data_IF_110959964035
#
_entry.id   IF_110959964035
#
_cell.length_a   1.000
_cell.length_b   1.000
_cell.length_c   1.000
_cell.angle_alpha   90.00
_cell.angle_beta   90.00
_cell.angle_gamma   90.00
#
_symmetry.space_group_name_H-M   'P 1'
#
loop_
_entity.id
_entity.type
_entity.pdbx_description
1 polymer ?
#
# COMPACT_ATOMS: atom_id res chain seq x y z
N UNK A 1 6.80 -23.05 12.74
CA UNK A 1 6.43 -22.65 14.07
C UNK A 1 6.23 -23.34 15.15
N UNK A 2 5.94 -24.15 15.23
CA UNK A 2 6.05 -25.43 16.69
C UNK A 2 7.45 -25.98 17.52
N UNK A 3 8.09 -26.64 15.87
CA UNK A 3 9.10 -27.15 15.72
C UNK A 3 10.47 -26.77 16.07
N UNK A 4 9.97 -25.36 16.37
CA UNK A 4 11.67 -24.91 16.25
C UNK A 4 11.71 -24.03 17.83
N UNK A 5 10.49 -23.87 18.06
CA UNK A 5 10.07 -23.31 19.31
C UNK A 5 10.36 -24.60 20.65
N UNK A 6 9.81 -26.03 20.05
CA UNK A 6 10.35 -27.20 20.58
C UNK A 6 11.69 -27.19 20.47
N UNK A 7 12.64 -27.33 19.22
CA UNK A 7 14.25 -27.12 19.37
C UNK A 7 15.07 -26.04 20.06
N UNK A 8 14.17 -24.74 20.33
CA UNK A 8 14.83 -24.23 21.10
C UNK A 8 14.80 -24.33 23.09
N UNK A 9 13.87 -25.41 23.43
CA UNK A 9 13.68 -25.51 24.46
C UNK A 9 14.61 -26.67 24.86
N UNK A 10 15.24 -27.60 24.23
CA UNK A 10 15.75 -28.68 24.04
C UNK A 10 17.55 -28.84 24.80
N UNK A 11 17.92 -27.57 25.10
CA UNK A 11 19.61 -27.44 25.13
C UNK A 11 20.10 -28.82 25.52
N UNK A 12 19.52 -29.49 26.23
CA UNK A 12 20.45 -30.36 27.12
C UNK A 12 20.45 -31.97 26.24
N UNK A 13 19.33 -31.91 25.59
CA UNK A 13 19.02 -33.55 25.23
C UNK A 13 19.74 -33.64 23.56
N UNK A 14 20.37 -32.75 22.63
CA UNK A 14 20.86 -32.94 21.95
C UNK A 14 21.93 -32.36 21.75
N UNK A 15 23.56 -33.22 21.12
CA UNK A 15 24.42 -32.95 21.00
C UNK A 15 24.61 -31.07 19.88
N UNK A 16 25.63 -30.94 20.19
CA UNK A 16 25.49 -29.46 19.37
C UNK A 16 25.61 -30.01 17.62
N UNK A 17 26.21 -31.03 17.34
CA UNK A 17 26.07 -32.06 15.91
C UNK A 17 24.22 -31.95 15.47
N UNK A 18 23.68 -32.41 16.60
CA UNK A 18 22.42 -33.06 16.51
C UNK A 18 21.40 -31.77 16.23
N UNK A 19 21.85 -30.38 17.21
CA UNK A 19 21.32 -29.43 16.99
C UNK A 19 20.97 -28.93 15.28
N UNK A 20 22.08 -28.63 14.95
CA UNK A 20 22.69 -27.85 13.68
C UNK A 20 21.76 -29.33 12.67
N UNK A 21 22.00 -30.43 12.61
CA UNK A 21 21.57 -31.43 11.84
C UNK A 21 19.69 -31.10 11.96
N UNK A 22 19.08 -30.87 13.16
CA UNK A 22 17.41 -30.43 13.10
C UNK A 22 17.38 -29.36 12.42
N UNK A 23 17.94 -28.10 12.84
CA UNK A 23 18.14 -27.04 12.16
C UNK A 23 18.01 -26.56 10.54
N UNK A 24 18.93 -27.55 10.21
CA UNK A 24 19.26 -27.85 8.60
C UNK A 24 17.65 -28.50 8.01
N UNK A 25 17.35 -29.83 8.91
CA UNK A 25 16.12 -30.05 8.42
C UNK A 25 14.68 -29.29 9.05
N UNK A 26 14.97 -28.64 9.77
CA UNK A 26 13.77 -28.03 10.07
C UNK A 26 13.36 -26.84 8.77
N UNK A 27 15.18 -25.92 8.30
CA UNK A 27 14.85 -25.25 6.97
C UNK A 27 14.48 -25.77 5.82
N UNK A 28 14.91 -27.00 5.98
CA UNK A 28 14.91 -27.92 4.56
C UNK A 28 13.13 -28.36 4.30
N UNK A 29 12.58 -28.40 5.35
CA UNK A 29 11.28 -28.64 5.54
C UNK A 29 10.43 -27.00 4.83
N UNK A 30 11.25 -25.81 5.65
CA UNK A 30 10.63 -24.75 4.98
C UNK A 30 10.68 -24.31 3.88
N UNK A 31 12.01 -24.77 3.40
CA UNK A 31 12.05 -24.53 1.77
C UNK A 31 11.61 -25.33 1.19
N UNK A 32 11.37 -26.79 1.68
CA UNK A 32 10.56 -27.70 0.28
C UNK A 32 9.09 -27.45 0.97
N UNK A 33 8.55 -26.69 1.42
CA UNK A 33 6.99 -25.91 1.88
C UNK A 33 6.81 -24.84 1.27
N UNK A 34 7.71 -24.02 1.03
CA UNK A 34 7.62 -22.78 -0.10
C UNK A 34 7.77 -23.43 -1.49
N UNK A 35 8.14 -24.43 -1.74
CA UNK A 35 7.90 -25.15 -3.05
C UNK A 35 6.76 -26.28 -3.36
N UNK A 36 6.23 -26.76 -2.62
CA UNK A 36 4.90 -27.30 -2.41
C UNK A 36 3.98 -26.30 -3.02
N UNK A 37 2.89 -26.15 -3.53
CA UNK A 37 1.79 -25.32 -3.88
C UNK A 37 0.73 -25.18 -2.61
N UNK A 38 0.74 -24.60 -1.88
CA UNK A 38 0.00 -24.65 -0.96
C UNK A 38 -1.35 -23.52 -1.03
N UNK A 39 -1.24 -23.42 -2.14
CA UNK A 39 -2.55 -22.17 -3.22
C UNK A 39 -2.63 -23.25 -4.57
N UNK A 40 -3.42 -23.17 -4.91
CA UNK A 40 -4.06 -23.34 -6.41
C UNK A 40 -3.12 -22.51 -6.88
N UNK A 41 -1.90 -22.76 -8.19
CA UNK A 41 -1.95 -21.68 -8.91
C UNK A 41 -2.53 -21.66 -10.37
N UNK A 42 -3.45 -20.35 -10.84
CA UNK A 42 -3.76 -20.79 -12.01
C UNK A 42 -3.07 -19.76 -12.54
N UNK A 43 -3.07 -19.84 -14.45
CA UNK A 43 -2.64 -19.05 -15.04
C UNK A 43 -3.14 -17.06 -14.54
N UNK A 44 -2.45 -16.24 -14.93
CA UNK A 44 -3.11 -14.99 -14.75
C UNK A 44 -4.30 -14.49 -15.58
N UNK A 45 -4.65 -14.87 -16.59
CA UNK A 45 -5.51 -15.13 -17.53
C UNK A 45 -6.65 -15.29 -16.89
N UNK A 46 -6.63 -16.39 -15.91
CA UNK A 46 -7.92 -17.43 -15.42
C UNK A 46 -8.24 -16.40 -14.09
N UNK A 47 -7.52 -15.40 -13.46
CA UNK A 47 -7.76 -14.85 -12.64
C UNK A 47 -7.94 -13.18 -12.84
N UNK A 48 -7.39 -12.83 -14.07
CA UNK A 48 -7.28 -11.34 -14.42
C UNK A 48 -8.16 -11.58 -15.79
N UNK A 49 -8.65 -12.42 -16.58
CA UNK A 49 -9.62 -12.03 -17.72
C UNK A 49 -10.67 -11.32 -17.10
N UNK A 50 -10.03 -10.35 -17.09
CA UNK A 50 -11.03 -8.83 -16.87
C UNK A 50 -12.79 -8.88 -17.70
N UNK A 51 -13.89 -9.15 -16.46
CA UNK A 51 -14.92 -8.72 -16.94
C UNK A 51 -15.16 -7.23 -17.80
N UNK A 52 -15.67 -6.93 -17.83
CA UNK A 52 -15.90 -5.93 -19.33
C UNK A 52 -15.49 -4.44 -18.15
N UNK A 53 -16.11 -4.40 -16.99
CA UNK A 53 -15.69 -3.65 -15.79
C UNK A 53 -14.76 -3.80 -15.71
N UNK A 54 -13.84 -4.11 -15.33
CA UNK A 54 -12.19 -4.10 -14.98
C UNK A 54 -11.81 -3.59 -16.42
N UNK A 55 -11.85 -4.18 -17.61
CA UNK A 55 -10.99 -3.87 -18.71
C UNK A 55 -11.72 -2.80 -18.96
N UNK A 56 -12.65 -2.05 -18.64
CA UNK A 56 -12.89 -0.74 -18.95
C UNK A 56 -12.13 0.36 -18.15
N UNK A 57 -12.29 0.04 -16.43
CA UNK A 57 -11.39 0.75 -15.34
C UNK A 57 -9.86 0.54 -15.59
N UNK A 58 -8.97 -0.24 -16.58
CA UNK A 58 -7.77 -0.35 -16.61
C UNK A 58 -7.50 0.50 -17.25
N UNK A 59 -8.26 0.53 -18.96
CA UNK A 59 -8.27 1.54 -19.77
C UNK A 59 -7.99 3.20 -19.33
N UNK A 60 -8.52 3.25 -18.68
CA UNK A 60 -8.99 4.72 -17.81
C UNK A 60 -7.84 4.97 -16.35
N UNK A 61 -7.01 3.90 -15.95
CA UNK A 61 -6.44 3.61 -14.87
C UNK A 61 -5.28 4.78 -15.06
N UNK A 62 -4.64 5.61 -16.22
CA UNK A 62 -3.95 6.76 -16.10
C UNK A 62 -5.10 8.11 -15.80
N UNK A 63 -5.90 8.23 -15.82
CA UNK A 63 -6.43 9.12 -15.40
C UNK A 63 -6.13 9.52 -14.37
N UNK A 64 -5.58 8.36 -13.29
CA UNK A 64 -5.27 8.79 -11.70
C UNK A 64 -7.11 8.66 -10.53
N UNK A 65 -8.08 8.33 -11.40
CA UNK A 65 -8.96 8.40 -10.84
C UNK A 65 -9.41 7.25 -9.83
N UNK A 66 -10.06 7.38 -8.57
CA UNK A 66 -10.43 6.55 -7.42
C UNK A 66 -11.55 5.57 -8.00
N UNK A 67 -11.77 4.37 -7.69
CA UNK A 67 -12.74 3.45 -7.80
C UNK A 67 -13.52 3.05 -6.86
N UNK A 68 -14.87 3.63 -6.57
CA UNK A 68 -15.56 2.43 -5.47
C UNK A 68 -16.03 1.95 -6.38
N UNK A 69 -16.52 0.40 -5.28
CA UNK A 69 -17.21 -0.55 -5.42
C UNK A 69 -18.09 -1.18 -4.76
N UNK A 70 -19.31 -1.78 -5.12
CA UNK A 70 -20.28 -1.67 -4.14
C UNK A 70 -20.25 -3.21 -4.13
N UNK A 71 -20.56 -3.79 -3.06
CA UNK A 71 -20.92 -5.33 -2.44
C UNK A 71 -22.12 -5.80 -3.36
N UNK A 72 -22.32 -6.87 -3.87
CA UNK A 72 -23.49 -7.50 -4.22
C UNK A 72 -24.49 -7.57 -3.14
N UNK A 73 -25.70 -7.13 -2.79
CA UNK A 73 -26.18 -7.43 -1.21
C UNK A 73 -26.82 -9.18 -1.04
N UNK A 74 -27.00 -9.79 -1.74
CA UNK A 74 -26.84 -11.46 -1.84
C UNK A 74 -26.15 -12.27 -1.83
N UNK A 75 -24.31 -11.97 -1.91
CA UNK A 75 -23.35 -12.58 -1.80
C UNK A 75 -22.14 -12.52 -0.86
N UNK A 76 -21.57 -13.09 -0.12
CA UNK A 76 -20.89 -13.42 0.83
C UNK A 76 -19.97 -11.47 1.36
N UNK A 77 -19.90 -11.14 2.04
CA UNK A 77 -19.47 -9.76 2.41
C UNK A 77 -18.26 -9.90 1.39
N UNK A 78 -18.21 -8.51 0.78
CA UNK A 78 -16.83 -8.25 -0.06
C UNK A 78 -17.35 -8.81 -1.67
N UNK A 79 -17.93 -9.45 -2.30
CA UNK A 79 -17.88 -9.83 -3.46
C UNK A 79 -18.71 -8.83 -4.22
N UNK A 80 -17.25 -8.68 -5.21
CA UNK A 80 -17.36 -6.95 -6.21
C UNK A 80 -16.43 -7.49 -7.31
N UNK A 81 -16.76 -7.25 -8.55
CA UNK A 81 -15.84 -7.02 -9.58
C UNK A 81 -14.07 -7.24 -9.04
N UNK A 82 -13.79 -6.38 -8.09
CA UNK A 82 -12.91 -5.99 -7.79
C UNK A 82 -12.02 -6.49 -6.63
N UNK A 83 -13.06 -7.66 -6.01
CA UNK A 83 -12.89 -7.88 -4.73
C UNK A 83 -11.03 -9.14 -5.12
N UNK A 84 -10.98 -9.31 -3.75
CA UNK A 84 -9.76 -8.16 -2.75
C UNK A 84 -8.32 -8.11 -3.67
N UNK A 85 -7.83 -7.34 -3.65
CA UNK A 85 -6.29 -7.07 -4.36
C UNK A 85 -6.31 -7.05 -5.93
N UNK A 86 -7.07 -7.36 -6.64
CA UNK A 86 -7.65 -6.94 -8.31
C UNK A 86 -7.07 -5.70 -8.50
N UNK A 87 -7.52 -5.20 -8.02
CA UNK A 87 -7.11 -3.46 -7.91
C UNK A 87 -5.36 -3.40 -8.10
N UNK A 88 -4.47 -3.91 -7.49
CA UNK A 88 -3.36 -3.78 -6.98
C UNK A 88 -2.47 -4.44 -8.72
N UNK A 89 -3.44 -5.38 -8.92
CA UNK A 89 -2.64 -5.80 -10.24
C UNK A 89 -2.41 -5.62 -11.43
N UNK A 90 -4.04 -5.23 -11.40
CA UNK A 90 -4.80 -4.66 -12.43
C UNK A 90 -4.55 -2.60 -12.90
N UNK A 91 -3.50 -2.10 -11.80
CA UNK A 91 -3.58 -0.85 -11.73
C UNK A 91 -4.51 0.11 -11.39
N UNK A 92 -5.47 -0.33 -10.96
CA UNK A 92 -6.69 0.73 -10.65
C UNK A 92 -6.53 0.90 -8.89
N UNK A 93 -7.07 2.43 -8.63
CA UNK A 93 -6.91 2.77 -7.55
C UNK A 93 -8.17 2.85 -6.51
N UNK A 94 -8.40 1.88 -6.01
CA UNK A 94 -9.72 1.31 -5.08
C UNK A 94 -9.68 2.52 -3.76
N UNK A 95 -10.69 3.15 -3.63
CA UNK A 95 -10.92 3.74 -2.48
C UNK A 95 -11.10 2.76 -1.20
N UNK A 96 -12.10 1.64 -1.30
CA UNK A 96 -11.80 0.42 0.20
C UNK A 96 -10.55 0.01 0.33
N UNK A 97 -9.53 -0.24 -0.76
CA UNK A 97 -8.83 -0.87 -1.07
C UNK A 97 -7.86 -1.86 0.51
N UNK A 98 -7.48 -2.68 0.35
CA UNK A 98 -6.29 -3.01 1.18
C UNK A 98 -5.62 -2.88 2.07
N UNK A 99 -5.78 -2.19 3.03
CA UNK A 99 -4.65 -0.71 4.01
C UNK A 99 -3.66 -1.68 4.91
N UNK A 100 -2.97 -2.41 4.76
CA UNK A 100 -1.92 -2.89 6.22
C UNK A 100 -1.66 -2.22 7.63
N UNK A 101 -1.89 -0.83 6.94
CA UNK A 101 -1.22 0.27 7.90
C UNK A 101 -3.14 1.22 8.04
N UNK A 102 -3.22 1.01 9.01
CA UNK A 102 -4.35 1.54 9.44
C UNK A 102 -4.26 3.11 9.94
N UNK A 103 -4.63 3.80 8.81
CA UNK A 103 -4.44 5.34 8.73
C UNK A 103 -6.13 5.79 9.22
N UNK A 104 -5.58 6.56 10.90
CA UNK A 104 -7.15 6.93 11.69
C UNK A 104 -7.49 7.81 11.05
N UNK A 105 -6.83 9.35 10.26
CA UNK A 105 -7.63 10.19 9.52
C UNK A 105 -8.40 9.63 8.49
N UNK A 106 -7.52 8.89 7.72
CA UNK A 106 -8.95 8.36 6.40
C UNK A 106 -9.94 7.69 6.37
N UNK A 107 -9.88 6.86 7.79
CA UNK A 107 -10.88 6.17 8.19
C UNK A 107 -12.07 7.20 8.17
N UNK A 108 -11.52 7.88 8.94
CA UNK A 108 -12.41 9.18 9.25
C UNK A 108 -12.94 10.01 8.66
N UNK A 109 -11.77 10.48 7.16
CA UNK A 109 -12.31 11.20 6.19
C UNK A 109 -13.73 10.54 5.40
N UNK A 110 -13.15 9.12 5.28
CA UNK A 110 -14.52 8.17 4.69
C UNK A 110 -15.04 8.01 4.90
N UNK A 111 -15.63 8.11 6.81
CA UNK A 111 -17.13 8.54 7.63
C UNK A 111 -17.50 10.04 7.06
N UNK A 112 -16.57 11.28 6.92
CA UNK A 112 -17.35 12.17 6.64
C UNK A 112 -17.81 11.97 5.17
N UNK A 113 -17.95 11.30 4.25
CA UNK A 113 -18.77 11.02 3.53
C UNK A 113 -20.22 10.47 3.43
N UNK A 114 -20.39 9.99 4.31
CA UNK A 114 -21.23 8.94 5.29
C UNK A 114 -22.03 10.20 6.21
N UNK A 115 -21.73 11.61 6.03
CA UNK A 115 -22.00 12.29 7.28
C UNK A 115 -22.29 12.17 8.99
N UNK A 116 -20.67 11.43 8.86
CA UNK A 116 -20.01 10.89 10.34
C UNK A 116 -18.62 11.20 10.86
N UNK A 117 -18.98 11.49 12.02
CA UNK A 117 -17.40 12.19 12.43
C UNK A 117 -16.23 11.43 13.02
N UNK A 118 -17.03 10.13 13.65
CA UNK A 118 -16.37 9.16 14.30
C UNK A 118 -15.69 8.04 13.10
N UNK A 119 -14.41 6.87 13.59
CA UNK A 119 -13.53 6.39 12.64
C UNK A 119 -14.33 5.21 12.12
N UNK A 120 -14.34 4.75 10.90
CA UNK A 120 -14.72 3.18 10.76
C UNK A 120 -14.10 2.11 12.13
N UNK A 121 -14.81 1.56 12.71
CA UNK A 121 -14.73 0.56 13.67
C UNK A 121 -14.40 -0.96 12.35
N UNK A 122 -13.33 -1.86 12.84
CA UNK A 122 -13.35 -2.77 12.23
C UNK A 122 -14.58 -3.72 12.35
N UNK A 123 -14.93 -4.83 11.70
CA UNK A 123 -16.03 -5.35 11.04
C UNK A 123 -16.18 -6.44 12.57
N UNK A 124 -15.34 -7.19 13.21
CA UNK A 124 -14.91 -8.13 14.24
C UNK A 124 -14.07 -7.63 15.41
N UNK A 125 -14.05 -6.73 15.86
CA UNK A 125 -13.12 -5.93 16.57
C UNK A 125 -11.53 -6.89 17.09
N UNK A 126 -11.04 -8.05 15.78
CA UNK A 126 -9.97 -8.81 15.49
C UNK A 126 -9.35 -7.98 15.17
N UNK A 127 -7.98 -8.11 15.32
CA UNK A 127 -6.58 -7.63 15.22
C UNK A 127 -6.16 -7.54 13.19
N UNK A 128 -7.24 -8.44 12.33
CA UNK A 128 -6.38 -8.70 11.15
C UNK A 128 -7.31 -8.20 9.96
N UNK A 129 -8.61 -7.68 10.21
CA UNK A 129 -9.19 -7.09 8.72
C UNK A 129 -9.94 -5.82 8.70
N UNK A 130 -9.45 -4.45 8.78
CA UNK A 130 -10.91 -3.82 8.80
C UNK A 130 -11.41 -3.38 7.09
N UNK A 131 -11.50 -4.72 6.55
CA UNK A 131 -12.37 -4.50 5.51
C UNK A 131 -13.47 -3.57 5.23
N UNK A 132 -13.07 -2.42 4.26
CA UNK A 132 -14.32 -1.62 4.41
C UNK A 132 -15.63 -1.81 3.64
N UNK A 133 -16.90 -2.29 4.01
CA UNK A 133 -17.70 -2.41 3.52
C UNK A 133 -18.58 -1.65 2.57
N UNK A 134 -19.60 -1.57 1.92
CA UNK A 134 -20.63 -0.73 1.62
C UNK A 134 -20.91 0.18 2.13
N UNK A 135 -20.60 1.69 1.87
CA UNK A 135 -21.35 2.78 2.42
C UNK A 135 -21.76 4.35 1.20
N UNK A 136 -23.14 4.77 1.76
CA UNK A 136 -23.47 5.72 0.84
C UNK A 136 -22.50 7.37 0.69
N UNK A 137 -22.48 7.76 0.38
CA UNK A 137 -21.98 9.04 0.04
C UNK A 137 -23.27 10.18 0.15
N UNK A 138 -23.22 11.30 1.22
CA UNK A 138 -24.04 11.91 1.64
C UNK A 138 -23.49 13.27 1.20
N UNK A 139 -21.97 13.27 1.12
CA UNK A 139 -21.57 14.60 0.80
C UNK A 139 -20.46 14.44 -0.11
N UNK A 140 -21.37 14.84 -1.57
CA UNK A 140 -20.79 14.53 -2.89
C UNK A 140 -19.41 15.18 -3.16
N UNK A 141 -19.33 16.32 -2.86
CA UNK A 141 -18.01 17.32 -2.98
C UNK A 141 -16.71 16.62 -2.04
N UNK A 142 -16.87 16.01 -1.42
CA UNK A 142 -15.80 15.37 -0.67
C UNK A 142 -15.55 13.73 -0.88
N UNK A 143 -16.36 12.76 -2.00
CA UNK A 143 -15.93 11.99 -3.00
C UNK A 143 -15.52 12.33 -4.25
N UNK A 144 -15.73 13.84 -4.51
CA UNK A 144 -14.81 14.27 -5.48
C UNK A 144 -13.65 15.17 -5.27
N UNK A 145 -13.31 15.91 -3.89
CA UNK A 145 -12.26 15.65 -3.71
C UNK A 145 -11.10 14.68 -3.40
N UNK A 146 -11.74 13.68 -2.76
CA UNK A 146 -11.13 12.29 -2.94
C UNK A 146 -11.00 11.45 -4.17
N UNK A 147 -11.18 12.47 -5.50
CA UNK A 147 -10.71 12.00 -6.55
C UNK A 147 -11.86 10.82 -7.08
N UNK A 148 -13.15 10.39 -6.72
CA UNK A 148 -13.85 9.28 -6.46
C UNK A 148 -14.22 9.31 -8.05
N UNK A 149 -13.73 8.85 -8.90
CA UNK A 149 -14.32 8.96 -10.84
C UNK A 149 -15.32 8.00 -10.72
N UNK A 150 -15.16 6.48 -10.58
CA UNK A 150 -15.59 5.32 -10.89
C UNK A 150 -16.30 5.25 -9.77
N UNK A 151 -17.59 4.51 -10.32
CA UNK A 151 -18.61 3.99 -9.00
C UNK A 151 -19.21 2.64 -9.70
N UNK A 152 -18.93 1.58 -9.14
CA UNK A 152 -19.03 0.18 -9.65
C UNK A 152 -20.18 -0.40 -8.79
N UNK A 153 -21.43 -0.94 -9.14
CA UNK A 153 -22.49 -1.23 -8.69
C UNK A 153 -23.05 -2.33 -8.93
N UNK A 154 -24.18 -2.90 -8.50
CA UNK A 154 -25.02 -4.04 -8.94
C UNK A 154 -25.91 -3.01 -10.12
N UNK A 155 -26.58 -3.49 -11.27
CA UNK A 155 -26.99 -3.08 -11.89
C UNK A 155 -28.93 -2.76 -11.64
N UNK A 156 -29.00 -3.65 -10.64
CA UNK A 156 -30.19 -3.68 -10.18
C UNK A 156 -30.73 -2.70 -8.87
N UNK A 157 -29.12 -2.53 -8.35
CA UNK A 157 -29.47 -1.50 -7.22
C UNK A 157 -29.93 0.66 -7.83
N UNK A 158 -30.33 1.03 -7.30
CA UNK A 158 -30.74 2.56 -7.55
C UNK A 158 -29.57 2.99 -7.29
N UNK A 159 -29.13 4.14 -7.98
CA UNK A 159 -28.42 4.98 -7.81
C UNK A 159 -28.15 5.94 -6.31
N UNK A 160 -29.17 6.39 -6.13
CA UNK A 160 -30.07 6.93 -4.77
C UNK A 160 -29.74 6.31 -3.67
N UNK A 161 -29.28 4.87 -4.01
CA UNK A 161 -29.17 3.86 -2.92
C UNK A 161 -27.69 4.34 -2.12
N UNK A 162 -26.66 4.68 -3.43
CA UNK A 162 -25.19 4.91 -3.03
C UNK A 162 -24.90 6.08 -2.97
N UNK A 163 -25.80 7.44 -3.95
CA UNK A 163 -25.39 9.03 -3.52
C UNK A 163 -26.95 8.95 -3.18
N UNK A 164 -26.69 9.48 -1.91
CA UNK A 164 -27.42 10.05 -1.36
C UNK A 164 -27.63 11.90 -1.29
N UNK A 165 -26.82 12.18 -2.18
CA UNK A 165 -26.36 13.49 -2.02
C UNK A 165 -27.57 13.87 -3.60
N UNK A 166 -28.92 14.32 -3.59
CA UNK A 166 -29.57 14.65 -4.96
C UNK A 166 -28.76 15.56 -6.29
N UNK A 167 -28.09 16.62 -5.66
CA UNK A 167 -27.22 17.70 -6.41
C UNK A 167 -26.23 16.62 -7.34
N UNK A 168 -25.31 15.91 -6.16
CA UNK A 168 -24.44 14.84 -6.40
C UNK A 168 -24.68 13.91 -7.59
N UNK A 169 -25.80 13.26 -7.58
CA UNK A 169 -26.60 12.15 -8.50
C UNK A 169 -26.43 12.64 -9.73
N UNK A 170 -26.60 14.13 -10.32
CA UNK A 170 -26.47 14.82 -11.45
C UNK A 170 -25.17 14.73 -12.12
N UNK A 171 -24.36 14.05 -11.66
CA UNK A 171 -22.89 14.44 -11.66
C UNK A 171 -22.23 12.61 -12.72
N UNK A 172 -23.14 12.06 -12.07
CA UNK A 172 -22.40 10.47 -11.87
C UNK A 172 -23.70 10.12 -13.87
N UNK A 173 -22.66 9.37 -14.23
CA UNK A 173 -23.46 8.91 -15.82
C UNK A 173 -22.96 7.83 -16.03
N UNK A 174 -23.86 6.56 -16.24
CA UNK A 174 -23.46 5.63 -16.55
C UNK A 174 -22.84 5.17 -17.95
N UNK A 175 -21.70 4.44 -17.71
CA UNK A 175 -20.59 4.41 -19.09
C UNK A 175 -20.72 3.06 -19.21
N UNK A 176 -21.01 2.12 -18.62
CA UNK A 176 -20.90 0.74 -18.86
C UNK A 176 -22.19 -0.34 -18.30
N UNK A 177 -22.40 -1.73 -19.12
CA UNK A 177 -22.94 -2.21 -18.09
C UNK A 177 -22.22 -3.46 -18.41
N UNK A 178 -21.79 -4.44 -17.38
CA UNK A 178 -21.18 -6.06 -17.53
C UNK A 178 -22.10 -6.26 -17.15
N UNK A 179 -22.79 -7.63 -18.07
CA UNK A 179 -23.69 -8.47 -17.89
C UNK A 179 -23.45 -9.45 -16.79
N UNK A 180 -22.32 -10.07 -16.42
CA UNK A 180 -21.74 -11.33 -16.00
C UNK A 180 -20.46 -10.66 -15.15
N UNK A 181 -20.11 -9.85 -14.69
CA UNK A 181 -18.56 -9.94 -14.34
C UNK A 181 -18.39 -11.18 -13.55
N UNK A 182 -17.19 -11.44 -13.33
CA UNK A 182 -15.90 -12.59 -12.20
C UNK A 182 -15.97 -11.56 -11.18
N UNK A 183 -15.62 -12.61 -10.32
CA UNK A 183 -14.87 -12.42 -8.75
C UNK A 183 -14.23 -13.17 -8.43
N UNK A 184 -13.44 -13.50 -7.59
CA UNK A 184 -12.42 -14.62 -7.08
C UNK A 184 -12.71 -14.71 -5.46
N UNK A 185 -13.50 -15.67 -4.62
CA UNK A 185 -13.59 -15.42 -3.16
C UNK A 185 -12.67 -15.87 -2.57
N UNK A 186 -11.85 -15.40 -1.95
CA UNK A 186 -10.71 -16.14 -1.23
C UNK A 186 -11.31 -17.19 0.21
N UNK A 187 -12.91 -16.26 0.79
CA UNK A 187 -13.01 -16.67 2.18
C UNK A 187 -14.39 -17.26 1.57
N UNK A 188 -14.45 -18.47 2.01
CA UNK A 188 -16.12 -19.27 1.71
C UNK A 188 -16.54 -18.89 2.58
N UNK A 189 -17.98 -18.67 2.06
CA UNK A 189 -19.48 -18.50 2.84
C UNK A 189 -19.46 -19.34 3.83
N UNK A 190 -20.23 -19.10 5.00
CA UNK A 190 -20.64 -19.95 5.93
C UNK A 190 -21.81 -20.79 5.42
N UNK A 191 -21.34 -22.06 5.50
CA UNK A 191 -23.13 -22.77 4.95
C UNK A 191 -22.73 -23.78 3.35
N UNK A 192 -21.75 -23.65 3.02
CA UNK A 192 -21.03 -24.21 1.59
C UNK A 192 -22.02 -23.31 0.36
N UNK A 193 -22.70 -22.78 0.83
CA UNK A 193 -23.88 -21.90 -0.45
C UNK A 193 -22.71 -21.28 -1.47
N UNK A 194 -21.22 -20.37 -1.17
CA UNK A 194 -20.38 -19.70 -2.10
C UNK A 194 -19.06 -20.51 -1.44
N UNK A 195 -18.48 -21.67 -2.36
CA UNK A 195 -17.26 -21.72 -2.20
C UNK A 195 -16.02 -20.82 -2.28
N UNK A 196 -15.01 -21.22 -2.09
CA UNK A 196 -13.63 -20.29 -2.45
C UNK A 196 -13.41 -20.75 -4.26
N UNK A 197 -12.84 -19.53 -4.43
CA UNK A 197 -12.53 -19.76 -5.66
C UNK A 197 -13.38 -18.71 -6.94
N UNK A 198 -13.39 -18.93 -7.97
CA UNK A 198 -14.08 -17.81 -8.87
C UNK A 198 -16.13 -18.12 -8.78
N UNK A 199 -16.40 -16.71 -9.02
CA UNK A 199 -17.65 -16.78 -9.13
C UNK A 199 -18.20 -15.74 -10.10
N UNK A 200 -19.68 -16.18 -10.84
CA UNK A 200 -20.06 -14.89 -11.73
C UNK A 200 -21.12 -13.90 -10.82
N UNK A 201 -21.20 -13.32 -10.89
CA UNK A 201 -21.79 -11.94 -10.04
C UNK A 201 -23.06 -11.27 -10.72
N UNK A 202 -24.07 -11.42 -10.34
CA UNK A 202 -25.08 -10.82 -11.19
C UNK A 202 -24.79 -9.20 -11.80
N UNK A 203 -25.40 -8.86 -12.45
CA UNK A 203 -24.84 -7.34 -13.77
C UNK A 203 -24.60 -6.70 -13.04
N UNK A 204 -23.55 -5.79 -12.95
CA UNK A 204 -23.22 -4.60 -12.80
C UNK A 204 -22.69 -3.16 -13.81
N UNK A 205 -22.98 -2.30 -13.36
CA UNK A 205 -22.66 -1.07 -13.97
C UNK A 205 -21.40 -0.17 -13.53
N UNK A 206 -20.99 0.53 -14.53
CA UNK A 206 -20.37 1.40 -14.52
C UNK A 206 -20.27 2.90 -14.33
N UNK A 207 -20.64 3.53 -13.44
CA UNK A 207 -20.81 5.46 -13.80
C UNK A 207 -19.56 5.87 -13.52
N UNK A 208 -19.72 7.03 -14.59
CA UNK A 208 -18.07 7.69 -14.33
C UNK A 208 -18.84 9.63 -13.40
N UNK A 209 -17.82 9.48 -12.60
CA UNK A 209 -18.24 10.60 -12.01
C UNK A 209 -17.71 12.39 -12.48
N UNK A 210 -18.48 12.53 -13.68
CA UNK A 210 -17.98 14.26 -14.16
C UNK A 210 -17.65 15.43 -13.00
N UNK A 211 -18.05 15.23 -11.81
CA UNK A 211 -17.85 16.30 -10.33
C UNK A 211 -16.46 16.17 -9.98
N UNK A 212 -15.58 14.84 -10.20
CA UNK A 212 -14.39 14.38 -9.76
C UNK A 212 -13.38 15.40 -10.00
N UNK A 213 -12.38 15.57 -8.87
CA UNK A 213 -11.52 16.78 -8.47
C UNK A 213 -10.05 15.80 -9.79
N UNK A 214 -9.29 16.03 -10.20
CA UNK A 214 -8.06 15.51 -10.45
C UNK A 214 -7.18 15.50 -9.70
N UNK A 215 -6.13 13.98 -9.65
CA UNK A 215 -5.39 13.45 -8.56
C UNK A 215 -4.43 14.73 -7.86
N UNK A 216 -4.27 15.89 -9.15
CA UNK A 216 -3.38 16.94 -8.74
C UNK A 216 -3.98 18.18 -9.18
N UNK A 217 -4.36 19.36 -8.40
CA UNK A 217 -4.84 20.07 -9.12
C UNK A 217 -3.79 22.05 -8.16
N UNK A 218 -4.41 23.16 -8.68
CA UNK A 218 -3.91 23.94 -7.89
C UNK A 218 -5.23 25.07 -7.87
N UNK A 219 -4.89 25.14 -6.17
CA UNK A 219 -6.27 26.30 -5.55
C UNK A 219 -5.72 27.47 -5.63
N UNK A 220 -6.24 28.70 -5.44
CA UNK A 220 -5.68 30.08 -5.43
C UNK A 220 -5.35 30.60 -3.73
N UNK A 221 -6.44 30.04 -3.22
CA UNK A 221 -6.36 30.18 -2.06
C UNK A 221 -6.30 28.90 -0.68
N UNK A 222 -5.35 29.37 0.11
CA UNK A 222 -5.85 28.84 1.63
C UNK A 222 -6.21 29.27 3.06
N UNK A 223 -6.85 28.43 3.97
CA UNK A 223 -6.88 28.61 5.79
C UNK A 223 -6.44 28.05 5.97
N UNK A 224 -6.03 28.07 7.45
CA UNK A 224 -5.86 26.85 8.14
C UNK A 224 -6.37 25.97 8.67
N UNK A 225 -6.53 24.97 9.01
CA UNK A 225 -7.14 23.66 8.95
C UNK A 225 -7.80 24.40 10.21
N UNK A 226 -9.63 23.70 9.89
CA UNK A 226 -10.35 24.32 11.56
C UNK A 226 -10.18 22.94 12.82
N UNK A 227 -10.38 24.11 13.89
CA UNK A 227 -10.20 22.27 15.14
C UNK A 227 -10.98 21.56 15.13
N UNK A 228 -10.98 19.92 15.59
CA UNK A 228 -11.35 18.69 14.96
C UNK A 228 -12.91 18.71 14.99
N UNK A 229 -13.46 19.38 16.23
CA UNK A 229 -14.76 19.47 16.39
C UNK A 229 -15.28 20.36 14.83
N UNK A 230 -15.25 21.18 13.84
CA UNK A 230 -15.58 22.18 13.01
C UNK A 230 -15.39 21.36 11.75
N UNK A 231 -14.13 20.68 11.92
CA UNK A 231 -13.71 19.97 10.27
C UNK A 231 -14.43 19.26 9.55
N UNK A 232 -15.50 18.91 10.03
CA UNK A 232 -16.48 17.97 8.75
C UNK A 232 -17.64 19.13 8.36
N UNK A 233 -18.03 19.92 9.28
CA UNK A 233 -18.80 21.18 8.70
C UNK A 233 -18.13 22.32 7.67
N UNK A 234 -16.84 22.04 8.18
CA UNK A 234 -15.82 22.91 7.12
C UNK A 234 -15.97 22.79 5.89
N UNK A 235 -15.71 21.55 5.99
CA UNK A 235 -14.93 20.41 4.40
C UNK A 235 -16.03 20.41 3.85
N UNK A 236 -17.67 20.44 4.38
CA UNK A 236 -18.58 20.43 3.48
C UNK A 236 -19.13 21.71 3.02
N UNK A 237 -18.82 22.51 3.58
CA UNK A 237 -19.15 24.36 2.96
C UNK A 237 -17.86 24.55 2.08
N UNK A 238 -16.75 23.66 1.77
CA UNK A 238 -15.80 24.51 0.78
C UNK A 238 -15.93 24.10 -0.61
N UNK A 239 -15.49 25.15 -0.98
CA UNK A 239 -14.77 24.92 -2.85
C UNK A 239 -13.80 24.60 -2.72
N UNK A 240 -13.60 23.40 -2.97
CA UNK A 240 -12.55 22.42 -2.74
C UNK A 240 -11.57 23.10 -4.25
N UNK A 241 -12.04 23.73 -5.28
CA UNK A 241 -11.64 24.36 -6.48
C UNK A 241 -10.65 25.51 -6.09
N UNK A 242 -10.97 26.62 -5.39
CA UNK A 242 -10.93 27.99 -4.67
C UNK A 242 -10.27 27.98 -3.88
N UNK A 243 -10.60 27.22 -2.50
CA UNK A 243 -9.42 26.90 -1.31
C UNK A 243 -9.04 26.04 -0.86
N UNK A 244 -8.02 25.78 -0.11
CA UNK A 244 -7.61 24.36 0.13
C UNK A 244 -7.40 24.79 2.08
N UNK A 245 -7.86 23.70 2.64
CA UNK A 245 -7.23 23.94 4.56
C UNK A 245 -6.16 23.50 4.64
N UNK A 246 -4.95 23.82 5.56
CA UNK A 246 -3.73 23.51 5.66
C UNK A 246 -3.27 23.69 7.01
N UNK A 247 -2.93 22.31 7.82
CA UNK A 247 -2.54 22.20 9.13
C UNK A 247 -1.42 22.69 9.66
N UNK A 248 -1.25 23.26 10.51
CA UNK A 248 -0.08 24.70 10.75
C UNK A 248 0.29 25.42 9.83
N UNK A 249 -0.35 25.85 8.76
CA UNK A 249 -0.07 26.97 7.97
C UNK A 249 -0.84 28.17 8.61
N UNK A 250 -0.06 29.22 8.37
CA UNK A 250 -0.57 30.66 8.86
C UNK A 250 -0.25 31.64 7.47
N UNK A 251 -0.87 32.23 7.20
CA UNK A 251 -0.99 33.32 6.36
C UNK A 251 -0.05 34.42 5.77
N UNK A 252 0.97 34.10 5.15
CA UNK A 252 2.05 35.21 5.24
C UNK A 252 1.66 36.78 5.20
N UNK A 253 1.91 37.70 5.41
CA UNK A 253 1.60 39.09 5.29
C UNK A 253 1.44 39.71 4.04
N UNK A 254 0.08 40.31 3.54
CA UNK A 254 0.40 40.83 2.57
C UNK A 254 0.38 40.30 1.09
N UNK A 255 -0.16 38.66 1.18
CA UNK A 255 -0.39 37.60 0.00
C UNK A 255 -2.20 38.77 -0.74
N UNK A 256 -1.58 39.16 -1.98
CA UNK A 256 -3.14 39.07 -2.81
C UNK A 256 -3.66 38.19 -3.32
N UNK A 257 -4.97 37.75 -3.66
CA UNK A 257 -5.91 36.93 -4.11
C UNK A 257 -5.15 36.76 -5.65
N UNK A 258 -4.60 35.90 -5.81
CA UNK A 258 -4.14 35.19 -7.57
C UNK A 258 -5.79 35.43 -8.68
N UNK A 259 -5.95 36.21 -9.62
CA UNK A 259 -6.39 36.23 -10.17
C UNK A 259 -6.86 34.95 -11.11
N UNK A 260 -8.08 34.91 -11.53
CA UNK A 260 -9.30 33.72 -11.71
C UNK A 260 -8.53 32.37 -12.87
N UNK A 261 -7.50 32.98 -13.20
CA UNK A 261 -6.88 31.67 -14.30
C UNK A 261 -6.25 30.58 -13.44
N UNK A 262 -7.08 28.98 -13.18
CA UNK A 262 -6.81 28.32 -12.70
C UNK A 262 -5.37 27.63 -13.16
N UNK A 263 -4.15 27.22 -12.41
CA UNK A 263 -2.61 27.19 -12.84
C UNK A 263 -3.40 25.00 -12.98
N UNK A 264 -2.56 24.65 -14.00
CA UNK A 264 -2.52 23.40 -14.39
C UNK A 264 -1.80 23.01 -13.55
N UNK A 265 -1.93 21.38 -13.21
CA UNK A 265 -1.26 20.34 -12.68
C UNK A 265 -1.01 18.97 -13.54
N UNK A 266 -0.04 18.77 -13.75
CA UNK A 266 -0.12 17.39 -14.51
C UNK A 266 0.96 16.46 -13.36
N UNK A 267 0.66 15.16 -13.70
CA UNK A 267 1.56 13.93 -12.82
C UNK A 267 2.32 13.50 -14.43
N UNK A 268 3.73 13.89 -14.19
CA UNK A 268 4.87 13.17 -15.07
C UNK A 268 5.12 11.99 -14.59
N UNK A 269 5.43 11.84 -13.42
CA UNK A 269 5.47 10.21 -12.56
C UNK A 269 4.89 10.00 -11.26
N UNK A 270 4.22 8.55 -11.68
CA UNK A 270 3.72 8.57 -10.01
C UNK A 270 4.07 7.12 -9.67
N UNK A 271 4.89 7.14 -8.62
CA UNK A 271 5.38 6.17 -8.28
C UNK A 271 5.22 6.04 -6.19
N UNK A 272 5.60 4.47 -5.88
CA UNK A 272 4.81 4.71 -4.45
C UNK A 272 6.12 5.87 -3.56
N UNK A 273 6.94 5.51 -3.74
CA UNK A 273 8.11 6.12 -2.97
C UNK A 273 8.27 8.15 -3.23
N UNK A 274 7.73 8.39 -4.78
CA UNK A 274 8.08 9.68 -5.57
C UNK A 274 6.97 10.04 -6.84
N UNK A 275 6.27 11.01 -6.38
CA UNK A 275 5.19 11.86 -7.54
C UNK A 275 5.69 13.38 -8.02
N UNK A 276 5.99 13.34 -9.19
CA UNK A 276 6.15 14.50 -9.83
C UNK A 276 5.36 14.87 -10.85
N UNK A 277 5.04 16.11 -10.31
CA UNK A 277 4.36 17.32 -11.22
C UNK A 277 4.98 18.04 -11.73
N UNK A 278 4.29 18.31 -12.83
CA UNK A 278 4.85 19.53 -13.45
C UNK A 278 3.20 20.82 -13.15
N UNK A 279 3.58 21.45 -12.84
CA UNK A 279 2.81 22.77 -12.58
C UNK A 279 3.10 23.98 -13.60
N UNK A 280 2.04 24.96 -14.05
CA UNK A 280 2.32 26.04 -14.94
C UNK A 280 0.67 26.38 -14.48
N UNK A 281 1.26 27.89 -14.32
CA UNK A 281 -0.12 29.01 -14.10
C UNK A 281 0.28 30.33 -14.10
N UNK A 282 -0.46 31.13 -14.06
CA UNK A 282 0.29 32.76 -14.68
C UNK A 282 0.31 33.20 -12.81
N UNK A 283 -0.07 32.76 -12.18
CA UNK A 283 -0.10 33.29 -10.61
C UNK A 283 -0.09 32.45 -9.45
N UNK A 284 0.78 32.69 -8.31
CA UNK A 284 0.98 31.53 -7.22
C UNK A 284 -0.18 31.08 -6.61
N UNK A 285 -0.16 29.46 -6.03
CA UNK A 285 -1.33 29.03 -5.53
C UNK A 285 -1.09 28.28 -4.62
N UNK A 286 -2.12 27.17 -4.39
CA UNK A 286 -1.03 25.87 -3.26
C UNK A 286 -1.59 24.35 -4.57
N UNK A 287 -0.51 23.88 -4.94
CA UNK A 287 -0.87 22.20 -5.45
C UNK A 287 -1.28 21.59 -4.41
N UNK A 288 -2.48 21.04 -4.74
CA UNK A 288 -3.16 19.98 -3.94
C UNK A 288 -2.73 18.69 -4.53
N UNK A 289 -2.33 17.66 -3.79
CA UNK A 289 -2.61 16.65 -4.57
C UNK A 289 -3.17 15.57 -3.20
N UNK A 290 -4.28 14.74 -3.85
CA UNK A 290 -5.41 14.19 -3.32
C UNK A 290 -4.83 12.67 -3.22
N UNK A 291 -3.56 12.33 -2.42
CA UNK A 291 -2.61 11.16 -2.07
C UNK A 291 -2.89 11.68 -0.14
N UNK A 292 -3.31 10.39 0.56
CA UNK A 292 -3.17 10.61 1.74
C UNK A 292 -1.58 10.44 2.26
N UNK A 293 -1.63 11.37 3.22
CA UNK A 293 -0.47 12.29 4.07
C UNK A 293 -0.03 11.46 4.60
N UNK A 294 1.59 10.88 4.78
CA UNK A 294 1.93 10.17 5.78
C UNK A 294 3.23 10.59 6.39
N UNK A 295 3.55 10.59 7.62
CA UNK A 295 4.85 11.28 8.17
C UNK A 295 6.28 10.24 7.61
N UNK A 296 7.05 11.50 6.66
CA UNK A 296 8.35 11.30 6.31
C UNK A 296 8.35 11.63 4.64
N UNK A 297 7.12 12.15 4.65
CA UNK A 297 6.97 12.73 2.75
C UNK A 297 8.24 14.35 3.16
N UNK A 298 8.47 14.61 1.88
CA UNK A 298 9.24 15.72 1.82
C UNK A 298 8.60 16.25 0.37
N UNK A 299 8.85 17.77 -0.45
CA UNK A 299 8.77 18.59 -1.21
C UNK A 299 9.70 19.21 -1.21
N UNK A 300 9.95 19.01 -2.83
CA UNK A 300 10.77 20.58 -3.56
C UNK A 300 9.90 21.15 -5.00
N UNK A 301 10.48 22.03 -4.90
CA UNK A 301 9.83 23.25 -5.88
C UNK A 301 11.05 23.49 -6.27
N UNK A 302 11.20 22.63 -8.22
CA UNK A 302 12.46 23.16 -9.04
C UNK A 302 14.18 22.61 -7.72
N UNK A 303 13.88 21.67 -7.09
CA UNK A 303 14.74 20.64 -6.44
C UNK A 303 14.87 21.92 -5.02
N UNK A 304 14.18 22.55 -4.71
CA UNK A 304 13.98 23.69 -3.93
C UNK A 304 13.81 23.04 -2.63
N UNK A 305 14.00 22.55 -1.48
CA UNK A 305 12.95 21.83 0.00
C UNK A 305 12.17 23.24 0.30
N UNK A 306 10.53 22.98 0.13
CA UNK A 306 9.70 23.69 0.36
C UNK A 306 8.77 22.86 1.58
N UNK A 307 8.08 23.82 2.42
CA UNK A 307 7.21 23.01 3.61
C UNK A 307 6.37 22.66 3.01
N UNK A 308 6.10 21.39 3.21
CA UNK A 308 4.84 20.41 2.63
C UNK A 308 3.67 20.49 3.68
N UNK A 309 2.43 20.50 3.85
CA UNK A 309 1.01 20.98 4.76
C UNK A 309 0.52 19.21 4.67
N UNK A 310 -0.16 18.96 4.92
CA UNK A 310 -1.59 18.28 5.21
C UNK A 310 -2.80 18.92 5.22
N UNK A 311 -3.07 19.01 4.01
CA UNK A 311 -4.52 19.67 3.25
C UNK A 311 -5.64 18.90 3.44
N UNK A 312 -6.49 19.77 3.76
CA UNK A 312 -8.18 18.91 4.12
C UNK A 312 -8.33 17.95 4.56
N UNK A 313 -7.70 17.95 5.68
CA UNK A 313 -7.56 16.88 6.95
C UNK A 313 -6.82 15.67 6.52
N UNK A 314 -6.56 15.32 5.17
CA UNK A 314 -5.77 14.04 4.72
C UNK A 314 -5.33 14.26 3.56
N UNK A 315 -4.86 15.16 3.13
CA UNK A 315 -4.19 14.96 1.64
C UNK A 315 -2.73 15.90 2.23
N UNK A 316 -1.94 16.09 0.85
CA UNK A 316 -0.83 16.44 1.05
C UNK A 316 -1.13 17.82 -0.10
N UNK A 317 -0.63 19.52 0.63
CA UNK A 317 -0.61 20.29 -0.26
C UNK A 317 1.04 20.88 -0.16
N UNK A 318 1.29 21.90 -1.36
CA UNK A 318 2.57 22.58 -1.39
C UNK A 318 1.92 24.37 -1.87
N UNK A 319 2.96 25.15 -1.34
CA UNK A 319 2.60 26.35 -1.92
C UNK A 319 3.36 26.23 -3.38
N UNK A 320 2.80 27.03 -4.74
CA UNK A 320 4.04 27.04 -5.77
C UNK A 320 3.51 28.52 -6.17
N UNK A 321 4.82 29.17 -6.88
CA UNK A 321 4.77 30.55 -6.89
C UNK A 321 4.01 30.55 -8.99
N UNK A 322 4.30 31.68 -9.21
CA UNK A 322 3.20 31.68 -10.38
C UNK A 322 4.66 31.20 -11.30
N UNK A 323 4.21 30.92 -12.52
CA UNK A 323 5.26 30.14 -13.63
C UNK A 323 4.83 28.66 -13.83
N UNK A 324 6.00 28.03 -13.99
CA UNK A 324 6.29 26.89 -14.87
C UNK A 324 7.38 26.33 -13.86
N UNK A 325 6.43 25.02 -12.99
CA UNK A 325 7.82 24.62 -11.82
C UNK A 325 7.27 23.21 -11.85
N UNK A 326 8.32 22.42 -11.82
CA UNK A 326 8.53 21.02 -11.23
C UNK A 326 8.56 20.49 -9.62
N UNK A 327 7.55 19.85 -9.33
CA UNK A 327 6.62 20.09 -7.91
C UNK A 327 7.56 18.20 -8.08
N UNK A 328 8.71 17.86 -7.00
CA UNK A 328 8.96 16.59 -6.45
C UNK A 328 8.43 16.13 -4.73
N UNK A 329 7.26 15.26 -4.94
CA UNK A 329 7.16 14.71 -3.56
C UNK A 329 7.81 13.43 -3.64
N UNK A 330 8.41 13.11 -2.33
CA UNK A 330 9.75 11.73 -1.86
C UNK A 330 9.07 11.27 -0.58
N UNK A 331 9.10 10.31 -0.38
CA UNK A 331 8.74 9.49 0.64
C UNK A 331 10.33 9.23 1.36
N UNK A 332 10.61 9.57 2.37
CA UNK A 332 12.29 9.18 2.82
C UNK A 332 11.88 9.05 4.47
N UNK A 333 11.10 7.69 4.70
CA UNK A 333 10.81 7.49 6.22
C UNK A 333 12.29 6.81 6.59
N UNK A 334 12.46 7.83 7.69
CA UNK A 334 13.99 6.94 9.05
C UNK A 334 13.50 5.44 9.21
N UNK A 335 12.45 5.29 9.31
CA UNK A 335 12.83 3.81 9.84
C UNK A 335 13.46 2.77 8.45
N UNK A 336 13.25 3.38 7.52
CA UNK A 336 13.65 2.87 6.06
C UNK A 336 15.53 2.63 5.87
N UNK A 337 15.70 3.92 6.39
CA UNK A 337 17.19 4.30 6.70
C UNK A 337 17.95 3.39 7.65
N UNK A 338 17.09 3.50 8.62
CA UNK A 338 17.80 2.29 9.69
C UNK A 338 17.63 0.84 9.83
N UNK A 339 16.88 0.68 8.88
CA UNK A 339 16.56 -0.87 8.57
C UNK A 339 17.75 -1.40 7.69
N UNK A 340 17.67 -0.07 6.63
CA UNK A 340 18.92 -0.94 5.94
C UNK A 340 20.54 -0.56 6.59
N UNK A 341 20.77 0.22 7.47
CA UNK A 341 21.84 0.36 8.68
C UNK A 341 22.02 -1.10 9.32
N UNK A 342 21.10 -2.10 9.43
CA UNK A 342 21.13 -2.43 10.82
C UNK A 342 21.11 -4.09 9.69
N UNK A 343 20.63 -3.98 8.58
CA UNK A 343 20.48 -4.94 7.59
C UNK A 343 21.85 -5.49 6.94
N UNK A 344 22.50 -4.24 6.95
CA UNK A 344 23.80 -4.16 6.23
C UNK A 344 25.10 -4.55 7.68
N UNK A 345 24.61 -4.48 8.85
CA UNK A 345 25.59 -4.36 9.75
C UNK A 345 25.74 -5.96 10.10
N UNK A 346 24.31 -6.56 10.05
CA UNK A 346 23.95 -7.84 10.12
C UNK A 346 24.56 -8.91 9.00
N UNK A 347 24.36 -8.36 8.01
CA UNK A 347 25.20 -9.09 6.72
C UNK A 347 26.78 -8.79 6.99
N UNK A 348 27.08 -7.99 7.19
CA UNK A 348 28.74 -7.92 7.74
C UNK A 348 29.00 -8.68 8.69
N UNK A 349 28.25 -8.72 9.82
CA UNK A 349 28.63 -9.85 10.97
C UNK A 349 28.42 -11.37 10.29
N UNK A 350 27.80 -11.71 9.84
CA UNK A 350 27.45 -13.10 9.15
C UNK A 350 28.13 -13.12 8.76
N UNK A 351 28.87 -12.83 7.18
CA UNK A 351 29.88 -12.94 6.68
C UNK A 351 31.44 -12.86 7.12
N UNK A 352 31.04 -12.04 8.19
CA UNK A 352 32.65 -12.21 8.68
C UNK A 352 33.05 -13.35 9.85
N UNK A 353 31.58 -13.78 10.53
CA UNK A 353 31.63 -15.05 11.41
C UNK A 353 32.07 -16.31 10.53
N UNK A 354 31.24 -16.32 9.62
CA UNK A 354 31.38 -17.47 8.58
C UNK A 354 32.92 -17.23 8.06
N UNK A 355 33.55 -16.20 7.58
CA UNK A 355 34.97 -16.63 7.14
C UNK A 355 35.57 -16.72 8.32
N UNK A 356 34.86 -16.39 9.17
CA UNK A 356 36.52 -16.56 10.48
C UNK A 356 36.20 -18.07 10.66
N UNK A 357 35.00 -18.75 10.41
CA UNK A 357 34.92 -20.35 11.05
C UNK A 357 35.59 -21.36 10.24
N UNK A 358 35.63 -20.86 8.33
CA UNK A 358 36.28 -21.37 7.52
C UNK A 358 37.99 -20.79 7.98
N UNK A 359 38.12 -20.13 7.78
CA UNK A 359 39.44 -19.79 8.45
C UNK A 359 40.29 -20.60 9.71
N UNK A 360 39.63 -21.17 10.35
CA UNK A 360 39.75 -21.74 11.89
C UNK A 360 39.62 -23.26 11.03
N UNK A 361 38.66 -23.62 9.98
CA UNK A 361 38.55 -24.97 10.13
C UNK A 361 39.97 -25.47 8.64
N UNK A 362 40.35 -24.47 8.22
CA UNK A 362 41.61 -24.72 7.40
C UNK A 362 42.82 -24.65 7.71
N UNK A 363 43.17 -24.13 9.71
CA UNK A 363 44.42 -24.53 10.23
C UNK A 363 44.21 -25.69 11.06
N UNK A 364 42.60 -26.45 11.21
CA UNK A 364 42.66 -27.60 12.39
C UNK A 364 42.98 -28.79 11.12
N UNK A 365 42.73 -28.41 9.68
CA UNK A 365 43.58 -29.65 9.09
C UNK A 365 44.47 -29.43 8.68
N UNK A 366 45.43 -28.83 8.35
CA UNK A 366 46.96 -28.61 8.43
C UNK A 366 47.46 -28.98 9.64
N UNK A 367 47.48 -29.02 10.90
CA UNK A 367 47.87 -29.18 12.37
C UNK A 367 47.76 -30.45 12.46
N UNK A 368 46.62 -31.11 11.93
CA UNK A 368 46.32 -32.91 11.65
C UNK A 368 46.85 -33.48 10.33
N UNK A 369 47.11 -32.99 9.46
CA UNK A 369 48.49 -33.13 8.48
C UNK A 369 49.99 -33.41 8.98
N UNK A 370 50.08 -32.49 9.51
CA UNK A 370 51.74 -32.20 10.14
C UNK A 370 51.76 -33.81 11.33
N UNK A 371 50.66 -33.21 11.84
CA UNK A 371 51.11 -34.70 13.40
C UNK A 371 50.91 -35.67 12.64
N UNK A 372 50.27 -36.02 11.59
CA UNK A 372 49.87 -37.66 10.98
C UNK A 372 51.64 -38.45 10.41
N UNK A 373 52.27 -36.94 9.78
CA UNK A 373 53.58 -37.11 9.33
C UNK A 373 54.60 -37.45 10.47
N UNK A 374 54.62 -36.93 11.37
CA UNK A 374 55.63 -37.03 12.30
C UNK A 374 55.30 -38.92 12.24
N UNK A 375 54.41 -39.34 12.31
CA UNK A 375 54.05 -40.95 12.89
C UNK A 375 55.14 -41.59 12.09
N UNK A 376 55.11 -41.02 10.51
CA UNK A 376 55.98 -42.44 9.46
C UNK A 376 57.55 -42.08 9.52
N UNK A 377 58.09 -41.82 10.56
CA UNK A 377 59.82 -41.91 10.63
C UNK A 377 59.88 -43.51 10.88
N UNK A 378 60.34 -43.99 10.00
CA UNK A 378 60.87 -45.37 10.21
C UNK A 378 61.61 -46.05 10.77
N UNK A 379 61.43 -46.70 12.17
CA UNK A 379 62.08 -47.10 12.60
C UNK A 379 63.21 -48.08 12.56
N UNK A 380 63.95 -47.92 11.35
CA UNK A 380 65.66 -48.69 11.38
C UNK A 380 66.63 -47.83 11.74
N UNK A 381 66.54 -48.39 13.03
CA UNK A 381 68.18 -48.54 13.30
C UNK A 381 67.75 -48.72 15.00
N UNK A 382 68.22 -50.10 14.95
CA UNK A 382 68.81 -50.28 16.55
C UNK A 382 68.19 -52.07 16.56
N UNK A 383 69.34 -52.83 16.17
CA UNK A 383 69.90 -54.19 15.93
C UNK A 383 71.22 -54.30 15.63
N UNK A 384 72.09 -53.82 16.47
CA UNK A 384 73.32 -54.01 15.81
C UNK A 384 74.15 -53.80 16.63
N UNK A 385 74.31 -54.50 18.20
CA UNK A 385 74.90 -54.38 19.30
C UNK A 385 74.83 -55.63 20.12
N UNK A 386 74.76 -56.55 19.97
CA UNK A 386 74.95 -57.58 21.33
C UNK A 386 75.27 -58.89 20.76
N UNK A 387 76.55 -59.18 20.69
CA UNK A 387 77.61 -60.18 20.71
C UNK A 387 79.12 -59.94 20.70
N UNK A 388 79.53 -59.48 21.54
CA UNK A 388 80.75 -59.84 22.03
C UNK A 388 80.80 -59.39 23.81
#
# INVERSE_FOLDING_TARGET
LPLAWWLLGQPARLTRAGLAWAWILVLLADLWALGEPLVAVHPEEDIFAGSASVRFLQEHAGEHGRVLDINCPDMPANSTPLWPNLPLAVGVEPVRGYNPMDVLRYKEFLQFLTDQDQPLQPLDRKLTSAILGTFPIKNQSLADLLGVRYLVQPADMPLETIIQDQQGQKQWQRVLTDPAPRTYSFIPAEGNEHPAGFQTLPPYVVYENHGALPRAFVVPEAAPLPARADILAALKNNDFRQRVFLEGWTPAPGRQPAPEKPSQAEIQRYQPNQVVIQVNGPAPGYLVLADVWFPGWTCFVDGQPVPLYRADYVFRAVEVPAGSHRVTFTLAPPSYRWGKIISSMTALLVLGLTGLALLRRGQTSFFRAATARERRCPRSLAVAARNA
#
